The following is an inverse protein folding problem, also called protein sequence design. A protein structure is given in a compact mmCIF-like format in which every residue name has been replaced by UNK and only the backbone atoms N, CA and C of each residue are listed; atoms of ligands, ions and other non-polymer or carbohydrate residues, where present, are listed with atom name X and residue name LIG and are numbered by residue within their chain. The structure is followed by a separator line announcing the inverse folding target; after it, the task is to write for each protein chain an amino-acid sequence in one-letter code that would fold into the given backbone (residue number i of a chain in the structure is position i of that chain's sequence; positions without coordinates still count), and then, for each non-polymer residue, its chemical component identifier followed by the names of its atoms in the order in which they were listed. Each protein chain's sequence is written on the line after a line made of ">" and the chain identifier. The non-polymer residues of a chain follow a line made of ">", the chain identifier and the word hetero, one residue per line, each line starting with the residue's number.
data_IF_676232813757
#
_entry.id   IF_676232813757
#
_cell.length_a   1.000
_cell.length_b   1.000
_cell.length_c   1.000
_cell.angle_alpha   90.00
_cell.angle_beta   90.00
_cell.angle_gamma   90.00
#
_symmetry.space_group_name_H-M   'P 1'
#
loop_
_entity.id
_entity.type
_entity.pdbx_description
1 polymer ?
#
# COMPACT_ATOMS: atom_id res chain seq x y z
N UNK A 1 -18.09 0.73 -1.16
CA UNK A 1 -16.98 -0.02 -0.21
C UNK A 1 -17.62 -1.29 0.67
N UNK A 2 -17.15 -2.35 0.05
CA UNK A 2 -17.42 -3.72 1.03
C UNK A 2 -16.21 -3.90 2.19
N UNK A 3 -16.40 -4.91 3.25
CA UNK A 3 -16.30 -4.96 4.85
C UNK A 3 -14.77 -5.51 4.23
N UNK A 4 -14.73 -6.16 3.29
CA UNK A 4 -13.12 -6.70 2.52
C UNK A 4 -12.19 -5.33 1.82
N UNK A 5 -13.00 -4.70 0.76
CA UNK A 5 -12.38 -3.49 0.70
C UNK A 5 -11.80 -2.14 1.97
N UNK A 6 -12.38 -1.98 2.61
CA UNK A 6 -12.09 -1.39 4.18
C UNK A 6 -11.02 -2.13 4.69
N UNK A 7 -10.73 -3.36 5.14
CA UNK A 7 -9.90 -3.79 5.17
C UNK A 7 -8.24 -3.62 4.55
N UNK A 8 -8.54 -4.20 3.30
CA UNK A 8 -7.22 -3.66 2.80
C UNK A 8 -6.97 -2.36 2.37
N UNK A 9 -7.99 -1.57 2.53
CA UNK A 9 -7.41 0.29 2.77
C UNK A 9 -6.65 0.23 3.76
N UNK A 10 -7.11 0.08 5.23
CA UNK A 10 -6.55 -0.51 6.17
C UNK A 10 -5.02 -0.38 6.66
N UNK A 11 -4.67 -2.08 5.62
CA UNK A 11 -3.27 -2.37 5.60
C UNK A 11 -2.85 -1.61 4.45
N UNK A 12 -3.34 -0.89 3.63
CA UNK A 12 -2.40 -0.29 2.76
C UNK A 12 -1.94 0.80 3.36
N UNK A 13 -2.69 1.59 4.08
CA UNK A 13 -2.07 2.59 5.10
C UNK A 13 -0.95 2.18 5.59
N UNK A 14 -1.48 1.40 6.36
CA UNK A 14 0.05 1.05 7.27
C UNK A 14 0.83 0.66 6.60
N UNK A 15 1.10 -0.25 5.39
CA UNK A 15 2.67 -0.26 4.64
C UNK A 15 2.77 1.41 4.02
N UNK A 16 1.94 2.07 3.88
CA UNK A 16 2.54 3.45 3.36
C UNK A 16 3.06 4.14 4.93
N UNK A 17 3.40 4.09 5.71
CA UNK A 17 3.50 4.26 7.16
C UNK A 17 4.51 3.71 7.00
N UNK A 18 4.85 2.33 7.28
CA UNK A 18 5.99 1.56 6.96
C UNK A 18 7.07 2.06 5.99
N UNK A 19 6.78 1.83 4.62
CA UNK A 19 7.61 2.45 3.30
C UNK A 19 8.10 4.13 3.79
N UNK A 20 7.40 4.64 4.90
CA UNK A 20 7.94 5.98 4.50
C UNK A 20 8.90 6.18 6.11
N UNK A 21 8.75 5.48 7.50
CA UNK A 21 9.16 5.06 8.31
C UNK A 21 10.95 4.42 7.42
N UNK A 22 10.68 3.65 6.86
CA UNK A 22 12.09 2.92 6.07
C UNK A 22 12.47 4.39 5.02
N UNK A 23 12.33 4.84 4.67
CA UNK A 23 12.85 6.02 3.73
C UNK A 23 13.47 6.96 4.76
N UNK A 24 12.81 7.28 5.48
CA UNK A 24 13.08 8.53 6.91
C UNK A 24 14.27 7.57 7.64
N UNK A 25 14.37 6.60 7.98
CA UNK A 25 15.60 5.45 8.36
C UNK A 25 16.94 5.27 7.73
N UNK A 26 16.75 5.87 6.37
CA UNK A 26 17.55 5.72 5.17
C UNK A 26 17.80 4.24 4.93
N UNK A 27 16.88 3.19 4.57
CA UNK A 27 16.46 2.13 4.08
C UNK A 27 15.41 2.17 2.95
N UNK A 28 15.79 2.98 1.84
CA UNK A 28 15.49 3.40 0.87
C UNK A 28 15.13 2.34 -0.12
N UNK A 29 15.62 1.73 0.32
CA UNK A 29 15.38 0.05 -0.74
C UNK A 29 14.03 -0.53 -0.32
N UNK A 30 14.28 -0.47 1.05
CA UNK A 30 13.10 -1.31 1.34
C UNK A 30 11.48 -0.93 1.99
N UNK A 31 12.06 0.60 1.88
CA UNK A 31 11.04 1.70 1.11
C UNK A 31 10.06 1.42 0.07
N UNK A 32 11.14 1.50 -0.91
CA UNK A 32 10.83 1.52 -2.29
C UNK A 32 9.87 0.22 -3.12
N UNK A 33 10.54 -1.02 -2.52
CA UNK A 33 10.32 -2.22 -2.24
C UNK A 33 8.57 -1.77 -1.66
N UNK A 34 8.35 -2.28 -0.21
CA UNK A 34 7.28 -1.59 0.21
C UNK A 34 6.55 -0.77 -0.78
N UNK A 35 6.79 0.84 -0.96
CA UNK A 35 6.09 1.59 -1.90
C UNK A 35 5.75 0.65 -3.30
N UNK A 36 6.22 -0.16 -3.88
CA UNK A 36 5.83 -0.88 -5.38
C UNK A 36 4.90 -1.49 -5.24
N UNK A 37 4.97 -2.37 -4.01
CA UNK A 37 3.38 -3.27 -3.70
C UNK A 37 2.13 -3.04 -3.19
N UNK A 38 2.15 -1.68 -2.43
CA UNK A 38 0.58 -0.74 -2.31
C UNK A 38 0.48 -0.60 -3.44
N UNK A 39 1.59 0.01 -4.91
CA UNK A 39 0.85 0.86 -5.46
C UNK A 39 -0.03 -0.60 -6.66
N UNK A 40 0.76 -1.61 -6.91
CA UNK A 40 0.13 -2.61 -7.13
C UNK A 40 -1.20 -3.60 -6.47
N UNK A 41 -1.32 -3.77 -4.98
CA UNK A 41 -2.44 -4.03 -4.67
C UNK A 41 -3.75 -2.79 -4.92
N UNK A 42 -3.09 -1.23 -4.73
CA UNK A 42 -3.86 -0.12 -4.92
C UNK A 42 -4.90 -0.47 -6.35
N UNK A 43 -4.03 -0.97 -6.89
CA UNK A 43 -4.23 -0.90 -8.61
C UNK A 43 -5.09 -2.02 -8.57
N UNK A 44 -5.00 -3.13 -8.18
CA UNK A 44 -6.25 -4.24 -8.19
C UNK A 44 -7.17 -3.85 -7.54
N UNK A 45 -7.46 -3.29 -6.89
CA UNK A 45 -8.31 -2.26 -5.65
C UNK A 45 -9.08 -1.28 -6.94
N UNK A 46 -8.92 -0.26 -7.34
CA UNK A 46 -9.48 0.32 -8.45
C UNK A 46 -9.13 0.08 -9.60
N UNK A 47 -8.86 -1.37 -10.22
CA UNK A 47 -9.62 -1.64 -11.46
C UNK A 47 -10.85 -3.19 -10.92
N UNK A 48 -11.21 -3.37 -10.12
CA UNK A 48 -12.30 -3.99 -9.28
C UNK A 48 -13.16 -2.71 -8.87
N UNK A 49 -12.99 -1.75 -8.99
CA UNK A 49 -13.74 -0.60 -8.94
C UNK A 49 -14.36 0.11 -10.23
N UNK A 50 -13.96 -0.43 -11.50
CA UNK A 50 -13.94 0.07 -12.55
C UNK A 50 -14.82 -1.09 -13.86
N UNK A 51 -15.39 -1.94 -12.97
CA UNK A 51 -16.31 -3.48 -13.69
C UNK A 51 -17.35 -3.13 -13.19
#
# INVERSE_FOLDING_TARGET
>A
MTKQEKETICILQRQIQQSLEYIESGRIEEGRLVAVIIEHELGKLLNKSKK
#
